data_IF_392118277671
#
_entry.id   IF_392118277671
#
_cell.length_a   1.000
_cell.length_b   1.000
_cell.length_c   1.000
_cell.angle_alpha   90.00
_cell.angle_beta   90.00
_cell.angle_gamma   90.00
#
_symmetry.space_group_name_H-M   'P 1'
#
loop_
_entity.id
_entity.type
_entity.pdbx_description
1 polymer ?
#
# COMPACT_ATOMS: atom_id res chain seq x y z
N UNK A 1 21.30 3.20 -6.63
CA UNK A 1 19.98 3.32 -7.17
C UNK A 1 19.46 3.38 -8.34
N UNK A 2 19.16 2.11 -8.87
CA UNK A 2 19.02 1.58 -10.15
C UNK A 2 17.06 2.34 -10.54
N UNK A 3 17.10 2.91 -11.37
CA UNK A 3 15.70 3.60 -11.75
C UNK A 3 14.91 2.44 -12.31
N UNK A 4 14.11 1.65 -11.85
CA UNK A 4 13.31 0.59 -12.80
C UNK A 4 11.98 1.37 -13.50
N UNK A 5 12.69 1.35 -14.49
CA UNK A 5 11.58 2.15 -15.88
C UNK A 5 10.49 1.02 -16.02
N UNK A 6 8.94 1.44 -15.63
CA UNK A 6 7.94 0.76 -16.63
C UNK A 6 7.72 1.36 -17.47
N UNK A 7 7.54 0.61 -18.36
CA UNK A 7 7.28 1.39 -19.84
C UNK A 7 5.65 1.27 -19.82
N UNK A 8 4.99 2.22 -20.19
CA UNK A 8 4.09 2.51 -20.54
C UNK A 8 3.35 1.29 -21.37
N UNK A 9 1.99 0.73 -21.13
CA UNK A 9 1.77 -0.53 -21.77
C UNK A 9 1.72 -1.96 -21.62
N UNK A 10 3.05 -1.96 -20.19
CA UNK A 10 3.17 -3.20 -19.70
C UNK A 10 2.68 -3.06 -18.21
N UNK A 11 1.76 -3.89 -18.28
CA UNK A 11 0.98 -4.54 -16.84
C UNK A 11 1.50 -4.70 -15.77
N UNK A 12 2.32 -6.13 -16.69
CA UNK A 12 3.16 -7.11 -15.78
C UNK A 12 4.05 -6.14 -15.22
N UNK A 13 4.74 -5.01 -15.38
CA UNK A 13 5.99 -4.25 -15.21
C UNK A 13 5.55 -3.70 -13.55
N UNK A 14 3.82 -3.82 -13.49
CA UNK A 14 3.83 -2.90 -12.32
C UNK A 14 3.16 -3.78 -11.22
N UNK A 15 2.59 -4.66 -11.50
CA UNK A 15 1.85 -5.75 -10.85
C UNK A 15 2.19 -6.05 -9.16
N UNK A 16 3.14 -5.69 -8.93
CA UNK A 16 3.89 -5.75 -7.56
C UNK A 16 3.39 -4.28 -6.43
N UNK A 17 3.40 -3.27 -7.25
CA UNK A 17 3.03 -2.05 -6.90
C UNK A 17 1.25 -1.85 -6.77
N UNK A 18 0.93 -2.37 -7.97
CA UNK A 18 -0.87 -2.97 -8.29
C UNK A 18 -1.42 -3.43 -7.19
N UNK A 19 -0.84 -4.42 -6.38
CA UNK A 19 -1.54 -5.93 -5.83
C UNK A 19 -1.16 -4.84 -4.48
N UNK A 20 -0.13 -4.39 -4.17
CA UNK A 20 0.04 -3.61 -3.15
C UNK A 20 -1.24 -2.59 -2.43
N UNK A 21 -1.13 -1.57 -3.56
CA UNK A 21 -2.29 -0.69 -3.26
C UNK A 21 -3.62 -1.10 -3.34
N UNK A 22 -4.15 -2.39 -4.10
CA UNK A 22 -5.54 -2.86 -4.01
C UNK A 22 -5.65 -3.66 -2.54
N UNK A 23 -4.37 -3.89 -2.07
CA UNK A 23 -4.79 -4.58 -0.55
C UNK A 23 -4.72 -3.24 0.14
N UNK A 24 -3.79 -2.05 0.34
CA UNK A 24 -3.89 -1.35 1.33
C UNK A 24 -5.13 -0.52 1.36
N UNK A 25 -5.79 0.11 0.35
CA UNK A 25 -7.15 0.20 0.00
C UNK A 25 -8.54 -0.56 0.18
N UNK A 26 -8.27 -2.01 0.17
CA UNK A 26 -9.10 -2.73 0.56
C UNK A 26 -9.43 -3.27 2.28
N UNK A 27 -7.79 -3.55 2.48
CA UNK A 27 -7.73 -3.66 3.98
C UNK A 27 -7.56 -2.42 5.00
N UNK A 28 -7.06 -1.24 4.87
CA UNK A 28 -6.76 -0.50 5.50
C UNK A 28 -7.81 0.48 5.16
N UNK A 29 -7.75 1.31 3.77
CA UNK A 29 -8.06 2.54 3.61
C UNK A 29 -9.80 2.58 3.30
N UNK A 30 -10.68 1.54 2.91
CA UNK A 30 -12.17 1.41 3.12
C UNK A 30 -12.59 0.93 4.71
N UNK A 31 -11.85 -0.10 5.19
CA UNK A 31 -12.59 -0.53 6.73
C UNK A 31 -12.12 0.89 7.55
N UNK A 32 -11.58 1.69 7.25
CA UNK A 32 -11.07 2.89 8.34
C UNK A 32 -12.37 4.33 8.32
N UNK A 33 -12.94 4.92 8.47
CA UNK A 33 -12.58 6.55 8.43
C UNK A 33 -12.14 7.38 9.55
N UNK A 34 -11.80 8.19 8.68
CA UNK A 34 -10.41 9.43 9.39
C UNK A 34 -11.05 10.30 9.77
N UNK A 35 -10.66 10.78 11.53
CA UNK A 35 -10.96 12.06 11.44
C UNK A 35 -9.61 12.99 11.47
N UNK A 36 -8.74 12.99 11.57
CA UNK A 36 -7.38 13.85 10.84
C UNK A 36 -6.67 13.32 10.35
N UNK A 37 -5.61 14.14 10.68
CA UNK A 37 -4.44 13.71 9.48
C UNK A 37 -3.74 12.64 10.76
N UNK A 38 -3.43 13.18 11.99
CA UNK A 38 -2.64 11.80 12.97
C UNK A 38 -3.30 10.91 13.21
N UNK A 39 -4.86 10.92 13.04
CA UNK A 39 -5.34 9.31 13.08
C UNK A 39 -4.95 8.68 11.61
N UNK A 40 -4.86 9.66 10.76
CA UNK A 40 -4.50 8.43 9.01
C UNK A 40 -3.29 8.31 9.62
N UNK A 41 -2.14 9.08 9.93
CA UNK A 41 -0.69 8.32 10.22
C UNK A 41 -0.89 7.07 11.06
N UNK A 42 -1.60 7.32 12.33
CA UNK A 42 -1.59 6.14 13.45
C UNK A 42 -2.27 4.87 12.32
N UNK A 43 -3.09 4.87 12.15
CA UNK A 43 -4.03 3.62 11.32
C UNK A 43 -2.73 3.54 10.25
N UNK A 44 -2.19 4.33 9.48
CA UNK A 44 -1.04 3.43 8.23
C UNK A 44 -0.02 2.67 8.79
N UNK A 45 0.75 3.48 10.20
CA UNK A 45 1.92 2.77 10.72
C UNK A 45 1.40 1.57 11.03
N UNK A 46 0.03 1.40 11.66
CA UNK A 46 -0.38 0.09 12.29
C UNK A 46 -0.79 -0.79 11.58
N UNK A 47 -1.07 -0.46 9.99
CA UNK A 47 -1.70 -1.65 8.99
C UNK A 47 -0.13 -2.04 8.44
N UNK A 48 0.77 -1.28 8.19
CA UNK A 48 2.57 -1.35 7.76
C UNK A 48 2.76 -2.15 8.45
N UNK A 49 2.77 -2.42 9.96
CA UNK A 49 3.59 -3.52 10.56
C UNK A 49 2.99 -4.15 10.35
N UNK A 50 1.28 -4.78 10.27
CA UNK A 50 0.90 -5.91 10.18
C UNK A 50 1.25 -6.67 9.22
N UNK A 51 0.86 -5.64 8.18
CA UNK A 51 1.43 -5.93 6.89
C UNK A 51 2.72 -7.15 6.41
N UNK A 52 3.60 -6.06 7.26
CA UNK A 52 5.16 -7.23 6.83
C UNK A 52 5.54 -7.62 8.03
N UNK A 53 4.69 -8.08 9.50
CA UNK A 53 4.60 -9.13 10.15
C UNK A 53 4.36 -10.68 9.74
N UNK A 54 3.12 -10.28 8.60
CA UNK A 54 2.16 -11.63 8.29
C UNK A 54 3.10 -12.13 6.72
N UNK A 55 4.43 -11.04 6.06
CA UNK A 55 4.65 -11.47 5.04
C UNK A 55 6.67 -10.96 5.45
N UNK A 56 7.36 -11.64 5.96
CA UNK A 56 8.36 -11.10 5.72
C UNK A 56 9.41 -11.66 4.55
#
# INVERSE_FOLDING_TARGET
>A
MLWHYIAPGKLYQNGFVESFNGRFHDECFNEHLFRNLCHVRSVIDAWWADHNAIRP
#
